data_IF_833590730615
#
_entry.id   IF_833590730615
#
_cell.length_a   1.000
_cell.length_b   1.000
_cell.length_c   1.000
_cell.angle_alpha   90.00
_cell.angle_beta   90.00
_cell.angle_gamma   90.00
#
_symmetry.space_group_name_H-M   'P 1'
#
loop_
_entity.id
_entity.type
_entity.pdbx_description
1 polymer ?
#
# COMPACT_ATOMS: atom_id res chain seq x y z
N UNK A 1 -30.25 8.96 -13.72
CA UNK A 1 -29.49 7.29 -14.50
C UNK A 1 -29.47 6.39 -13.48
N UNK A 2 -29.37 5.51 -13.75
CA UNK A 2 -29.52 4.12 -12.81
C UNK A 2 -28.67 4.06 -11.80
N UNK A 3 -28.67 4.16 -10.46
CA UNK A 3 -27.86 3.90 -8.89
C UNK A 3 -26.88 3.15 -9.44
N UNK A 4 -27.08 2.21 -10.23
CA UNK A 4 -26.31 1.29 -10.73
C UNK A 4 -25.21 1.44 -11.86
N UNK A 5 -25.71 2.64 -12.74
CA UNK A 5 -24.85 2.80 -13.41
C UNK A 5 -23.76 4.16 -12.85
N UNK A 6 -24.72 4.68 -12.23
CA UNK A 6 -22.84 5.90 -11.70
C UNK A 6 -22.40 4.65 -10.62
N UNK A 7 -22.64 3.87 -9.84
CA UNK A 7 -21.87 2.97 -8.85
C UNK A 7 -20.91 2.43 -9.97
N UNK A 8 -21.11 1.64 -11.13
CA UNK A 8 -19.79 1.27 -12.12
C UNK A 8 -19.21 2.04 -12.81
N UNK A 9 -19.44 3.61 -12.85
CA UNK A 9 -18.63 4.37 -13.44
C UNK A 9 -17.74 4.81 -12.20
N UNK A 10 -18.15 5.16 -11.32
CA UNK A 10 -17.26 5.39 -10.47
C UNK A 10 -16.32 4.13 -9.69
N UNK A 11 -16.64 3.44 -10.17
CA UNK A 11 -15.50 2.58 -9.58
C UNK A 11 -14.71 2.12 -10.26
N UNK A 12 -15.57 2.08 -12.04
CA UNK A 12 -14.22 2.19 -13.31
C UNK A 12 -13.37 2.95 -13.30
N UNK A 13 -13.42 4.40 -12.50
CA UNK A 13 -12.91 5.49 -12.20
C UNK A 13 -11.24 5.05 -11.43
N UNK A 14 -11.95 4.74 -10.46
CA UNK A 14 -10.87 4.11 -9.77
C UNK A 14 -9.96 3.38 -9.47
N UNK A 15 -10.40 1.76 -10.39
CA UNK A 15 -10.06 1.07 -10.67
C UNK A 15 -9.60 0.75 -11.71
N UNK A 16 -9.85 1.02 -12.86
CA UNK A 16 -9.29 1.62 -14.28
C UNK A 16 -8.24 2.38 -14.16
N UNK A 17 -7.79 3.25 -13.12
CA UNK A 17 -6.23 3.98 -13.17
C UNK A 17 -5.39 3.23 -12.63
N UNK A 18 -6.04 2.34 -11.24
CA UNK A 18 -5.04 0.87 -10.87
C UNK A 18 -4.26 0.13 -11.69
N UNK A 19 -5.70 -0.62 -12.59
CA UNK A 19 -5.06 -1.86 -13.20
C UNK A 19 -4.52 -0.79 -14.40
N UNK A 20 -4.49 0.01 -15.29
CA UNK A 20 -3.53 0.54 -16.02
C UNK A 20 -2.20 0.78 -15.48
N UNK A 21 -1.98 1.61 -14.47
CA UNK A 21 -0.77 1.79 -13.57
C UNK A 21 -0.13 0.17 -13.18
N UNK A 22 -0.70 -0.76 -13.15
CA UNK A 22 -0.07 -1.94 -12.37
C UNK A 22 0.29 -2.84 -13.94
N UNK A 23 -0.70 -2.68 -14.88
CA UNK A 23 -0.20 -3.15 -16.12
C UNK A 23 1.06 -2.71 -17.07
N UNK A 24 0.78 -1.21 -16.97
CA UNK A 24 2.35 -0.56 -17.62
C UNK A 24 3.41 -1.15 -17.12
N UNK A 25 3.25 -0.98 -15.19
CA UNK A 25 4.15 -1.18 -14.42
C UNK A 25 5.30 -2.68 -14.96
N UNK A 26 3.61 -3.44 -14.96
CA UNK A 26 4.18 -5.03 -14.98
C UNK A 26 5.03 -5.20 -16.95
N UNK A 27 4.84 -4.53 -17.32
CA UNK A 27 5.00 -4.78 -18.79
C UNK A 27 6.59 -3.71 -18.92
N UNK A 28 6.54 -2.84 -18.19
CA UNK A 28 7.93 -2.05 -18.59
C UNK A 28 8.66 -3.12 -17.45
N UNK A 29 8.57 -3.85 -16.39
CA UNK A 29 9.59 -4.67 -15.79
C UNK A 29 9.96 -6.13 -15.99
N UNK A 30 9.01 -6.99 -16.30
CA UNK A 30 8.94 -8.05 -16.29
C UNK A 30 9.76 -8.57 -17.42
N UNK A 31 10.14 -7.64 -18.71
CA UNK A 31 11.36 -8.39 -19.50
C UNK A 31 12.60 -8.28 -19.20
N UNK A 32 12.57 -7.79 -17.96
CA UNK A 32 14.11 -7.36 -17.20
C UNK A 32 14.10 -7.95 -16.03
N UNK A 33 13.50 -8.81 -15.57
CA UNK A 33 13.51 -9.32 -14.03
C UNK A 33 13.05 -11.09 -14.42
N UNK A 34 13.65 -11.28 -13.04
CA UNK A 34 13.96 -13.01 -13.28
C UNK A 34 12.20 -13.09 -12.70
N UNK A 35 12.30 -14.61 -12.74
CA UNK A 35 10.15 -14.66 -12.49
C UNK A 35 10.24 -15.07 -11.27
N UNK A 36 11.36 -16.01 -10.35
CA UNK A 36 11.23 -15.43 -9.23
C UNK A 36 11.37 -13.93 -8.53
N UNK A 37 11.66 -13.35 -9.19
CA UNK A 37 11.62 -11.98 -8.83
C UNK A 37 10.44 -10.89 -9.04
N UNK A 38 9.81 -11.71 -9.99
CA UNK A 38 8.15 -11.36 -10.48
C UNK A 38 7.06 -11.92 -9.59
N UNK A 39 7.33 -13.10 -8.63
CA UNK A 39 6.69 -13.49 -8.33
C UNK A 39 6.75 -13.33 -6.29
N UNK A 40 7.47 -12.19 -6.20
CA UNK A 40 7.85 -11.39 -4.91
C UNK A 40 7.03 -10.53 -4.88
N UNK A 41 6.81 -9.76 -5.85
CA UNK A 41 5.66 -8.24 -6.49
C UNK A 41 4.69 -8.41 -5.97
N UNK A 42 4.03 -7.68 -5.34
CA UNK A 42 2.53 -8.48 -4.23
C UNK A 42 1.40 -8.31 -5.31
N UNK A 43 1.77 -6.91 -6.17
CA UNK A 43 1.40 -6.44 -7.38
C UNK A 43 0.76 -7.66 -8.61
N UNK A 44 1.72 -8.53 -8.86
CA UNK A 44 2.19 -9.52 -9.96
C UNK A 44 1.29 -10.84 -9.68
N UNK A 45 1.70 -10.94 -8.21
CA UNK A 45 0.21 -12.31 -7.66
C UNK A 45 -0.62 -11.56 -7.76
N UNK A 46 -0.93 -10.60 -7.60
CA UNK A 46 -2.76 -10.05 -7.03
C UNK A 46 -3.54 -9.71 -8.44
N UNK A 47 -2.69 -9.30 -9.70
CA UNK A 47 -3.00 -9.02 -10.79
C UNK A 47 -4.41 -10.07 -11.43
N UNK A 48 -4.43 -10.74 -11.56
CA UNK A 48 -5.52 -11.78 -11.62
C UNK A 48 -6.72 -11.36 -11.01
N UNK A 49 -7.13 -10.65 -9.92
CA UNK A 49 -8.24 -10.65 -8.90
C UNK A 49 -8.89 -8.76 -9.68
N UNK A 50 -7.64 -7.67 -9.83
CA UNK A 50 -7.57 -6.98 -10.41
C UNK A 50 -8.37 -6.76 -11.66
N UNK A 51 -7.93 -7.94 -12.69
CA UNK A 51 -8.18 -8.21 -13.91
C UNK A 51 -9.92 -8.69 -14.42
N UNK A 52 -9.96 -9.70 -13.03
CA UNK A 52 -11.71 -10.51 -12.97
C UNK A 52 -12.39 -9.04 -12.69
N UNK A 53 -11.83 -8.39 -12.03
CA UNK A 53 -12.64 -6.92 -11.59
C UNK A 53 -13.09 -6.03 -12.77
N UNK A 54 -12.10 -5.59 -13.37
CA UNK A 54 -12.03 -5.02 -14.89
C UNK A 54 -13.26 -5.77 -15.25
N UNK A 55 -13.10 -6.59 -15.58
CA UNK A 55 -13.95 -7.92 -16.78
C UNK A 55 -15.31 -8.02 -16.10
N UNK A 56 -16.08 -8.11 -14.90
CA UNK A 56 -17.37 -7.50 -14.33
C UNK A 56 -17.50 -6.19 -14.62
N UNK A 57 -16.89 -5.25 -14.31
CA UNK A 57 -17.26 -3.78 -14.16
C UNK A 57 -17.51 -3.27 -15.92
N UNK A 58 -16.68 -4.01 -17.06
CA UNK A 58 -16.75 -3.68 -18.29
C UNK A 58 -18.55 -4.21 -18.77
N UNK A 59 -19.19 -5.60 -18.08
CA UNK A 59 -19.85 -6.76 -18.37
C UNK A 59 -20.81 -5.57 -17.67
N UNK A 60 -20.86 -5.35 -16.68
CA UNK A 60 -22.01 -4.45 -16.05
C UNK A 60 -22.59 -3.25 -16.57
N UNK A 61 -21.38 -2.34 -17.14
CA UNK A 61 -21.40 -1.43 -17.84
C UNK A 61 -22.49 -1.71 -19.51
N UNK A 62 -22.05 -2.56 -20.01
CA UNK A 62 -22.59 -3.28 -21.54
C UNK A 62 -23.91 -3.32 -21.03
N UNK A 63 -24.24 -4.38 -19.85
CA UNK A 63 -26.10 -4.61 -19.75
C UNK A 63 -26.55 -3.78 -18.99
N UNK A 64 -26.10 -2.40 -18.43
CA UNK A 64 -26.74 -1.17 -17.99
C UNK A 64 -27.61 -0.44 -19.38
N UNK A 65 -25.90 -0.12 -20.16
CA UNK A 65 -26.12 0.38 -21.22
C UNK A 65 -27.42 -0.17 -22.35
N UNK A 66 -27.38 -1.01 -22.62
CA UNK A 66 -28.41 -2.18 -23.65
C UNK A 66 -29.76 -2.40 -22.85
N UNK A 67 -30.19 -2.06 -21.54
CA UNK A 67 -31.61 -2.55 -20.61
C UNK A 67 -31.78 -0.88 -20.68
N UNK A 68 -30.91 0.16 -20.77
CA UNK A 68 -31.58 1.06 -20.58
C UNK A 68 -32.34 1.60 -21.65
N UNK A 69 -31.99 0.91 -22.88
CA UNK A 69 -32.61 1.22 -24.41
C UNK A 69 -33.98 0.28 -24.82
N UNK A 70 -34.27 -0.88 -23.83
CA UNK A 70 -35.24 -1.37 -23.95
C UNK A 70 -35.98 -1.81 -22.31
N UNK A 71 -36.79 -0.64 -22.48
CA UNK A 71 -37.88 -0.45 -21.51
C UNK A 71 -37.75 -1.07 -19.78
N UNK A 72 -36.80 -0.27 -19.11
CA UNK A 72 -35.94 -0.71 -18.07
C UNK A 72 -36.99 -0.14 -16.92
N UNK A 73 -38.12 -0.78 -16.55
CA UNK A 73 -38.37 -0.24 -15.23
C UNK A 73 -38.68 -1.27 -14.11
N UNK A 74 -37.77 -2.07 -14.27
CA UNK A 74 -37.62 -2.96 -12.91
C UNK A 74 -36.39 -3.95 -12.99
N UNK A 75 -35.68 -3.47 -12.67
CA UNK A 75 -34.20 -4.47 -12.39
C UNK A 75 -33.92 -3.10 -10.85
N UNK A 76 -33.53 -3.89 -9.62
CA UNK A 76 -33.11 -2.92 -8.36
C UNK A 76 -31.85 -3.70 -8.64
N UNK A 77 -30.80 -2.84 -7.88
CA UNK A 77 -29.24 -3.12 -7.28
C UNK A 77 -28.66 -4.20 -7.85
N UNK A 78 -28.59 -4.66 -9.08
CA UNK A 78 -28.08 -6.11 -8.91
C UNK A 78 -26.80 -6.21 -9.11
N UNK A 79 -26.02 -5.12 -9.90
CA UNK A 79 -24.88 -4.76 -10.02
C UNK A 79 -23.82 -3.87 -8.55
N UNK A 80 -24.30 -3.11 -8.19
CA UNK A 80 -23.84 -2.86 -6.73
C UNK A 80 -23.79 -3.89 -5.59
N UNK A 81 -24.42 -4.68 -5.71
CA UNK A 81 -24.34 -5.56 -5.09
C UNK A 81 -23.47 -7.07 -5.52
N UNK A 82 -23.05 -7.55 -6.03
CA UNK A 82 -22.56 -8.19 -6.86
C UNK A 82 -20.65 -7.63 -6.65
N UNK A 83 -20.33 -6.61 -7.47
CA UNK A 83 -19.84 -6.21 -7.10
C UNK A 83 -18.93 -6.19 -5.78
N UNK A 84 -19.74 -5.18 -5.05
CA UNK A 84 -19.17 -5.14 -3.71
C UNK A 84 -19.16 -6.34 -3.16
N UNK A 85 -19.90 -7.09 -3.31
CA UNK A 85 -19.65 -8.88 -2.48
C UNK A 85 -18.22 -9.21 -3.68
N UNK A 86 -17.85 -9.05 -4.34
CA UNK A 86 -16.75 -9.32 -4.86
C UNK A 86 -15.35 -8.63 -4.47
N UNK A 87 -15.66 -7.02 -3.83
CA UNK A 87 -14.77 -6.63 -3.44
C UNK A 87 -14.43 -6.78 -1.88
N UNK A 88 -15.52 -7.31 -1.19
CA UNK A 88 -15.27 -7.53 0.10
C UNK A 88 -14.66 -8.83 0.55
N UNK A 89 -14.94 -9.80 -0.44
CA UNK A 89 -13.96 -11.22 -0.77
C UNK A 89 -12.64 -10.79 -1.12
N UNK A 90 -12.44 -10.15 -1.93
CA UNK A 90 -11.09 -9.43 -2.01
C UNK A 90 -10.46 -8.30 -1.23
N UNK A 91 -11.05 -7.85 -0.40
CA UNK A 91 -10.61 -6.55 0.16
C UNK A 91 -9.51 -6.46 0.26
N UNK A 92 -8.55 -7.44 0.82
CA UNK A 92 -7.09 -7.02 0.99
C UNK A 92 -6.14 -7.44 -0.23
N UNK A 93 -6.52 -7.53 -1.04
CA UNK A 93 -6.32 -8.14 -2.42
C UNK A 93 -6.25 -6.18 -3.34
N UNK A 94 -7.62 -5.65 -3.00
CA UNK A 94 -7.62 -4.29 -3.26
C UNK A 94 -7.08 -3.14 -2.84
N UNK A 95 -6.84 -3.47 -1.10
CA UNK A 95 -5.78 -2.73 -0.40
C UNK A 95 -4.47 -3.10 -0.75
N UNK A 96 -4.02 -3.77 -0.83
CA UNK A 96 -2.76 -4.23 -1.71
C UNK A 96 -2.61 -3.73 -3.08
N UNK A 97 -3.32 -3.65 -3.91
CA UNK A 97 -3.45 -2.92 -5.41
C UNK A 97 -2.88 -1.70 -5.85
N UNK A 98 -4.34 -1.02 -4.74
CA UNK A 98 -4.42 0.04 -4.67
C UNK A 98 -2.89 0.75 -3.72
N UNK A 99 -1.90 -0.20 -3.38
CA UNK A 99 -0.87 0.58 -2.68
C UNK A 99 0.34 0.69 -3.37
N UNK A 100 0.34 -1.25 -4.21
CA UNK A 100 0.99 -0.89 -5.36
C UNK A 100 1.11 0.16 -6.28
N UNK A 101 -0.15 0.73 -6.76
CA UNK A 101 0.24 1.45 -8.13
C UNK A 101 0.78 2.79 -7.28
N UNK A 102 0.82 2.94 -6.14
CA UNK A 102 1.50 4.50 -5.71
C UNK A 102 2.50 4.15 -5.05
N UNK A 103 3.32 2.52 -5.69
CA UNK A 103 4.59 2.48 -4.61
C UNK A 103 5.76 2.52 -5.80
N UNK A 104 6.90 3.45 -5.31
CA UNK A 104 8.14 3.93 -5.91
C UNK A 104 8.82 2.64 -7.00
N UNK A 105 8.26 1.34 -6.42
CA UNK A 105 8.82 0.29 -6.47
C UNK A 105 8.33 -0.28 -7.84
N UNK A 106 6.88 0.36 -8.21
CA UNK A 106 5.83 -0.53 -9.38
C UNK A 106 6.91 -0.65 -10.80
N UNK A 107 7.68 0.37 -11.10
CA UNK A 107 8.63 0.28 -12.50
C UNK A 107 9.83 0.14 -12.05
N UNK A 108 10.55 -0.36 -10.92
CA UNK A 108 11.77 -0.60 -10.84
C UNK A 108 12.41 -1.29 -11.42
N UNK A 109 13.58 -1.87 -12.31
CA UNK A 109 14.05 -3.08 -12.59
C UNK A 109 15.57 -3.19 -12.06
N UNK A 110 15.79 -2.53 -10.81
CA UNK A 110 17.11 -2.59 -9.95
C UNK A 110 16.98 -3.98 -9.17
N UNK A 111 18.14 -4.53 -9.43
CA UNK A 111 18.26 -5.48 -8.16
C UNK A 111 18.69 -4.46 -6.77
N UNK A 112 17.69 -5.32 -6.03
CA UNK A 112 17.24 -4.47 -4.66
C UNK A 112 17.64 -5.21 -3.32
N UNK A 113 18.54 -3.89 -2.81
CA UNK A 113 19.35 -4.34 -1.14
C UNK A 113 18.39 -3.98 -0.18
N UNK A 114 17.31 -3.49 -0.36
CA UNK A 114 16.11 -3.47 0.52
C UNK A 114 15.05 -4.78 0.60
N UNK A 115 14.54 -4.83 2.21
CA UNK A 115 13.43 -5.77 1.58
C UNK A 115 12.44 -6.10 1.15
N UNK A 116 12.31 -4.62 -0.30
CA UNK A 116 11.30 -4.54 -1.39
C UNK A 116 10.17 -4.68 -1.21
N UNK A 117 9.38 -5.63 -1.92
CA UNK A 117 7.77 -5.90 -1.87
C UNK A 117 8.10 -6.73 -0.55
N UNK A 118 9.01 -8.14 0.00
CA UNK A 118 8.50 -8.60 0.79
C UNK A 118 8.81 -7.77 1.98
N UNK A 119 9.17 -6.70 2.57
CA UNK A 119 9.04 -6.01 3.56
C UNK A 119 7.65 -5.23 3.81
N UNK A 120 7.19 -5.14 2.72
CA UNK A 120 5.84 -4.03 2.37
C UNK A 120 4.32 -4.87 4.03
N UNK A 121 4.12 -4.46 4.86
CA UNK A 121 3.45 -5.21 5.75
C UNK A 121 1.72 -5.11 4.78
N UNK A 122 0.56 -5.05 5.29
CA UNK A 122 -0.71 -4.61 4.82
C UNK A 122 -0.50 -3.48 5.29
N UNK A 123 -1.26 -2.99 3.55
CA UNK A 123 -1.67 -1.26 4.02
C UNK A 123 -0.55 -0.65 3.96
N UNK A 124 0.61 -1.34 3.62
CA UNK A 124 1.63 -0.46 3.61
C UNK A 124 2.04 -0.08 2.09
N UNK A 125 3.11 0.57 1.44
CA UNK A 125 3.62 0.60 0.52
C UNK A 125 5.18 1.63 0.21
N UNK A 126 5.90 1.36 -0.62
CA UNK A 126 7.40 2.27 -0.18
C UNK A 126 7.28 3.56 -1.25
N UNK A 127 6.93 4.34 -0.38
CA UNK A 127 6.77 5.88 -0.84
C UNK A 127 8.49 6.35 -1.49
N UNK A 128 9.05 6.28 -1.27
CA UNK A 128 10.22 6.90 -1.81
C UNK A 128 11.57 5.78 -1.71
N UNK A 129 12.46 5.99 -2.68
CA UNK A 129 13.47 5.07 -2.74
C UNK A 129 14.40 5.92 -3.50
N UNK A 130 15.81 5.56 -2.67
CA UNK A 130 16.98 6.16 -3.59
C UNK A 130 17.90 5.19 -4.60
N UNK A 131 17.25 3.97 -4.67
CA UNK A 131 17.71 2.49 -4.65
C UNK A 131 18.55 2.20 -4.83
N UNK A 132 19.97 2.89 -3.41
CA UNK A 132 21.25 2.85 -3.02
C UNK A 132 21.27 3.01 -1.77
N UNK A 133 20.71 3.46 -1.06
CA UNK A 133 20.82 4.11 0.65
C UNK A 133 19.61 3.57 1.19
N UNK A 134 18.71 4.57 0.85
CA UNK A 134 17.65 4.52 1.49
C UNK A 134 16.52 4.34 1.01
N UNK A 135 15.32 3.82 1.54
CA UNK A 135 13.78 3.46 1.28
C UNK A 135 12.99 3.62 2.49
N UNK A 136 11.89 4.24 2.33
CA UNK A 136 11.06 4.90 3.06
C UNK A 136 9.78 3.89 2.73
N UNK A 137 9.08 3.50 3.52
CA UNK A 137 7.86 2.55 3.88
C UNK A 137 6.51 3.38 4.60
N UNK A 138 5.59 4.01 3.69
CA UNK A 138 4.77 4.30 4.84
C UNK A 138 3.28 3.24 4.96
N UNK A 139 2.90 3.53 6.13
CA UNK A 139 2.16 2.46 6.52
C UNK A 139 0.56 2.81 6.60
N UNK A 140 -0.35 2.92 6.51
CA UNK A 140 -1.82 3.46 6.86
C UNK A 140 -2.18 2.23 7.94
N UNK A 141 -3.08 2.93 8.68
CA UNK A 141 -3.98 1.72 10.20
C UNK A 141 -2.69 0.99 10.52
N UNK A 142 -1.91 1.11 10.75
CA UNK A 142 -0.85 0.31 11.41
C UNK A 142 -0.60 1.08 12.88
N UNK A 143 -0.94 0.76 13.93
CA UNK A 143 -0.70 0.91 15.57
C UNK A 143 0.52 -0.37 16.27
N UNK A 144 1.14 0.30 16.81
CA UNK A 144 2.01 -0.28 17.78
C UNK A 144 1.59 -0.05 19.26
N UNK A 145 2.41 -0.51 20.02
CA UNK A 145 2.09 -0.49 21.34
C UNK A 145 3.80 -0.27 22.29
N UNK A 146 3.92 1.03 22.77
CA UNK A 146 5.04 0.65 23.75
C UNK A 146 4.87 0.70 24.86
N UNK A 147 5.60 0.01 26.04
CA UNK A 147 5.64 -0.25 27.30
C UNK A 147 6.84 0.67 27.81
N UNK A 148 6.72 2.06 28.46
CA UNK A 148 7.78 2.63 28.78
C UNK A 148 8.21 1.65 30.16
N UNK A 149 9.67 1.56 30.29
CA UNK A 149 10.50 0.26 31.13
C UNK A 149 10.49 1.13 32.63
N UNK A 150 10.42 2.44 32.67
CA UNK A 150 10.32 3.10 33.67
C UNK A 150 9.50 3.23 34.58
N UNK A 151 8.47 3.63 33.40
CA UNK A 151 6.99 4.11 34.29
C UNK A 151 6.13 2.54 34.41
N UNK A 152 5.92 1.49 33.55
CA UNK A 152 5.37 0.56 33.12
C UNK A 152 3.82 1.19 32.51
N UNK A 153 3.89 2.74 31.84
CA UNK A 153 2.71 2.79 31.19
C UNK A 153 2.93 2.50 29.64
N UNK A 154 1.77 1.71 29.24
CA UNK A 154 1.90 1.30 27.71
C UNK A 154 1.23 2.60 27.14
N UNK A 155 1.70 2.82 26.03
CA UNK A 155 1.07 4.35 25.05
C UNK A 155 1.09 3.29 23.72
N UNK A 156 -0.23 4.00 22.86
CA UNK A 156 -0.48 3.31 21.19
C UNK A 156 -0.19 4.29 20.40
N UNK A 157 0.83 4.14 19.76
CA UNK A 157 1.18 4.93 18.44
C UNK A 157 0.55 4.49 17.14
N UNK A 158 0.25 5.23 16.61
CA UNK A 158 0.48 5.17 14.99
C UNK A 158 1.60 4.98 14.23
N UNK A 159 2.03 4.27 13.41
CA UNK A 159 3.28 4.01 12.59
C UNK A 159 2.72 4.86 11.39
N UNK A 160 3.79 5.94 11.02
CA UNK A 160 3.63 6.81 10.23
C UNK A 160 4.23 6.23 8.86
N UNK A 161 5.54 6.02 9.47
CA UNK A 161 6.72 4.91 8.43
C UNK A 161 7.25 4.55 8.98
N UNK A 162 8.40 3.80 8.09
CA UNK A 162 9.62 2.43 8.28
C UNK A 162 10.70 3.28 7.19
N UNK A 163 11.86 3.39 7.61
CA UNK A 163 13.28 3.92 6.35
C UNK A 163 13.83 2.79 7.11
N UNK A 164 14.88 2.28 5.72
CA UNK A 164 15.52 1.39 6.27
C UNK A 164 16.84 2.40 5.34
N UNK A 165 18.03 1.89 5.88
CA UNK A 165 19.61 2.29 5.67
C UNK A 165 20.20 1.13 5.21
N UNK A 166 20.46 0.86 4.23
CA UNK A 166 21.32 -0.50 3.74
C UNK A 166 22.43 -0.27 3.67
N UNK A 167 23.19 0.83 3.50
CA UNK A 167 24.96 1.08 4.08
C UNK A 167 25.19 0.74 5.05
N UNK A 168 24.04 1.21 6.31
CA UNK A 168 24.26 0.85 7.82
C UNK A 168 23.89 -0.05 7.88
N UNK A 169 23.07 -0.90 7.52
CA UNK A 169 22.46 -1.51 7.65
C UNK A 169 21.45 -1.51 9.23
N UNK A 170 20.33 -0.28 8.65
CA UNK A 170 19.54 0.18 10.01
C UNK A 170 18.30 0.17 9.53
N UNK A 171 17.15 0.60 10.25
CA UNK A 171 16.14 0.48 10.13
C UNK A 171 15.58 1.18 11.24
N UNK A 172 14.53 2.38 10.92
CA UNK A 172 14.03 3.08 11.75
C UNK A 172 12.41 3.19 11.71
N UNK A 173 11.56 3.84 12.83
CA UNK A 173 10.66 3.65 12.87
C UNK A 173 9.95 4.97 13.58
N UNK A 174 9.22 6.15 12.30
CA UNK A 174 8.51 7.30 13.26
C UNK A 174 7.00 6.43 13.35
N UNK A 175 7.03 7.04 14.52
CA UNK A 175 5.49 6.79 15.37
C UNK A 175 4.82 8.10 15.68
N UNK A 176 3.30 8.23 16.13
CA UNK A 176 2.59 9.37 16.62
C UNK A 176 1.89 8.70 17.65
N UNK A 177 1.70 9.42 18.55
CA UNK A 177 0.71 9.37 19.78
C UNK A 177 -0.83 9.77 19.60
N UNK A 178 -1.05 8.11 19.62
CA UNK A 178 -2.90 7.93 18.74
C UNK A 178 -3.53 9.14 19.56
N UNK A 179 -3.12 9.78 20.84
CA UNK A 179 -4.22 10.56 21.80
C UNK A 179 -3.36 11.63 21.71
N UNK A 180 -1.98 11.58 21.58
CA UNK A 180 -1.65 13.16 21.46
C UNK A 180 -0.25 13.50 20.00
N UNK A 181 -1.10 14.04 19.04
CA UNK A 181 -0.31 14.89 17.87
C UNK A 181 0.91 15.06 17.82
N UNK A 182 1.39 15.52 18.68
CA UNK A 182 2.90 16.37 19.24
C UNK A 182 3.35 15.88 19.58
N UNK A 183 3.12 14.29 20.17
CA UNK A 183 4.11 13.62 20.40
C UNK A 183 4.28 12.72 19.71
N UNK A 184 5.55 12.85 19.00
CA UNK A 184 6.14 12.17 17.93
C UNK A 184 7.86 11.72 18.47
N UNK A 185 7.74 10.06 17.55
CA UNK A 185 9.08 9.39 17.98
C UNK A 185 9.95 9.10 16.83
N UNK A 186 10.96 9.38 16.56
CA UNK A 186 11.49 8.58 15.85
C UNK A 186 12.60 7.68 16.58
N UNK A 187 12.25 6.03 16.31
CA UNK A 187 13.33 4.93 16.80
C UNK A 187 14.25 4.51 16.05
N UNK A 188 15.55 3.91 16.68
CA UNK A 188 16.07 2.43 15.95
C UNK A 188 14.74 1.65 15.88
N UNK A 189 14.36 0.35 14.60
CA UNK A 189 13.62 -0.03 14.66
C UNK A 189 14.08 -1.82 14.27
N UNK A 190 14.03 -2.77 15.16
CA UNK A 190 15.10 -3.99 15.35
C UNK A 190 13.50 -4.86 14.85
N UNK A 191 13.32 -5.32 13.57
CA UNK A 191 12.43 -6.74 13.47
C UNK A 191 12.35 -7.60 14.21
N UNK A 192 11.65 -8.55 14.60
CA UNK A 192 12.43 -9.40 15.17
C UNK A 192 11.35 -10.92 14.36
N UNK A 193 11.33 -11.82 15.10
CA UNK A 193 10.81 -12.95 14.35
C UNK A 193 9.31 -12.85 15.22
N UNK A 194 9.41 -12.81 16.58
CA UNK A 194 8.31 -13.16 17.61
C UNK A 194 7.81 -12.05 17.81
N UNK A 195 8.80 -10.78 18.60
CA UNK A 195 8.84 -9.52 18.70
C UNK A 195 9.45 -8.27 18.07
N UNK A 196 9.14 -7.63 18.01
CA UNK A 196 10.01 -6.58 17.63
C UNK A 196 10.35 -5.45 18.51
N UNK A 197 11.95 -5.04 18.43
CA UNK A 197 12.88 -4.35 19.34
C UNK A 197 12.70 -2.74 18.94
N UNK A 198 13.42 -1.92 19.94
CA UNK A 198 13.81 -0.53 19.75
C UNK A 198 14.22 -0.08 20.86
N UNK A 199 14.84 0.98 20.26
CA UNK A 199 15.81 2.04 20.55
C UNK A 199 15.67 3.29 20.18
N UNK A 200 16.48 3.99 21.47
CA UNK A 200 16.85 5.21 21.29
C UNK A 200 17.65 5.83 20.14
N UNK A 201 17.87 6.94 19.56
CA UNK A 201 18.81 7.64 18.61
C UNK A 201 19.50 8.37 19.46
N UNK A 202 20.54 8.25 20.26
CA UNK A 202 21.59 9.46 20.79
C UNK A 202 22.34 10.09 19.59
N UNK A 203 22.68 9.87 18.35
CA UNK A 203 23.41 10.62 17.49
C UNK A 203 22.55 12.01 16.76
N UNK A 204 22.55 13.29 16.98
CA UNK A 204 21.65 14.44 16.94
C UNK A 204 21.93 14.53 15.39
N UNK A 205 23.04 14.41 14.61
CA UNK A 205 23.16 14.47 13.18
C UNK A 205 22.15 12.57 12.36
N UNK A 206 22.14 12.30 12.90
CA UNK A 206 21.41 10.86 12.54
C UNK A 206 19.86 11.23 12.64
N UNK A 207 19.47 11.46 13.73
CA UNK A 207 18.31 11.72 14.09
C UNK A 207 17.58 12.82 13.03
N UNK A 208 18.20 14.19 12.61
CA UNK A 208 18.35 14.86 12.09
C UNK A 208 17.86 14.73 10.46
N UNK A 209 18.73 13.18 9.97
CA UNK A 209 18.96 12.84 8.49
C UNK A 209 17.91 12.09 8.69
N UNK A 210 17.22 11.50 9.68
CA UNK A 210 16.11 10.86 9.67
C UNK A 210 14.84 11.42 9.42
N UNK A 211 14.74 12.24 10.04
CA UNK A 211 13.91 13.78 10.11
C UNK A 211 13.29 14.57 8.53
N UNK A 212 14.58 14.57 8.58
CA UNK A 212 14.85 15.33 6.96
C UNK A 212 13.99 14.33 5.52
N UNK A 213 14.67 13.16 5.95
CA UNK A 213 14.33 11.82 4.39
C UNK A 213 12.76 11.65 4.91
N UNK A 214 12.18 11.80 5.83
CA UNK A 214 10.44 11.43 6.00
C UNK A 214 10.04 12.88 5.71
N UNK A 215 10.04 14.16 5.57
CA UNK A 215 9.24 15.00 5.36
C UNK A 215 9.66 15.36 3.60
N UNK A 216 10.68 15.15 3.56
CA UNK A 216 10.81 15.26 1.92
C UNK A 216 10.25 14.28 1.10
N UNK A 217 9.73 13.17 1.80
CA UNK A 217 9.37 11.56 1.26
C UNK A 217 7.72 11.89 1.70
N UNK A 218 6.78 13.26 2.21
CA UNK A 218 5.70 13.28 2.78
C UNK A 218 4.99 14.56 1.65
N UNK A 219 5.92 15.23 0.74
CA UNK A 219 5.80 16.29 -0.03
C UNK A 219 4.72 15.50 -1.44
#
# INVERSE_FOLDING_TARGET
>A
MSKDLEFVKSEKEVWGKVYVDISYGLDNVAPFLSEKTLKIRKYNVKRDVLKKYIELLNAAETENKTTSFVGGLFKGNKYEGLLTSFKNDHLEDFVQLKNCSNCACLNCVKECSFNSCRGCRHNSFIKSCDHEKINVTYHKNFTLDLTNNNTGRSTKYNVLATLQDCELDRQYIIIQNVFDKDDKFILYYYPGISEDNYGEISDPNEFDFIVETFESADL
#
